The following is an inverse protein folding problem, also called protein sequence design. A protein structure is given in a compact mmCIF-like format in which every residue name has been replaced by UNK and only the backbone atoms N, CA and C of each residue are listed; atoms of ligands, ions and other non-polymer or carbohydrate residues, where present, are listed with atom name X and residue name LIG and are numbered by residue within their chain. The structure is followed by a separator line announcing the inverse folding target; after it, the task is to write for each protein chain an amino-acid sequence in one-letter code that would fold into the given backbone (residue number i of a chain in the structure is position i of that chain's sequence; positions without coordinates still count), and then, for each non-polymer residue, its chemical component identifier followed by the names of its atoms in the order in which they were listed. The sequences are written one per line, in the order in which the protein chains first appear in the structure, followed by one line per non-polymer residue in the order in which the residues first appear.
data_IF_235117526970
#
_entry.id   IF_235117526970
#
_cell.length_a   1.000
_cell.length_b   1.000
_cell.length_c   1.000
_cell.angle_alpha   90.00
_cell.angle_beta   90.00
_cell.angle_gamma   90.00
#
_symmetry.space_group_name_H-M   'P 1'
#
loop_
_entity.id
_entity.type
_entity.pdbx_description
1 polymer ?
#
# COMPACT_ATOMS: atom_id res chain seq x y z
N UNK A 1 -15.60 59.85 25.17
CA UNK A 1 -15.96 58.40 25.40
C UNK A 1 -16.44 57.56 24.75
N UNK A 2 -15.23 57.19 23.42
CA UNK A 2 -15.12 56.14 22.44
C UNK A 2 -15.04 54.55 22.91
N UNK A 3 -15.19 54.03 22.80
CA UNK A 3 -15.12 52.09 22.73
C UNK A 3 -14.26 52.09 21.89
N UNK A 4 -13.28 51.25 22.30
CA UNK A 4 -12.88 50.09 21.16
C UNK A 4 -13.23 49.44 21.60
N UNK A 5 -13.63 48.21 20.19
CA UNK A 5 -14.12 47.05 20.30
C UNK A 5 -12.91 46.55 19.73
N UNK A 6 -11.82 45.57 20.53
CA UNK A 6 -10.61 44.36 19.98
C UNK A 6 -11.59 43.44 19.81
N UNK A 7 -12.00 43.56 18.34
CA UNK A 7 -11.91 41.83 17.87
C UNK A 7 -10.77 40.91 17.99
N UNK A 8 -10.65 39.88 18.73
CA UNK A 8 -9.84 38.72 18.86
C UNK A 8 -9.78 37.77 18.18
N UNK A 9 -9.02 37.85 17.01
CA UNK A 9 -9.40 36.73 16.02
C UNK A 9 -8.66 35.45 16.23
N UNK A 10 -9.66 34.52 16.12
CA UNK A 10 -8.94 33.48 16.50
C UNK A 10 -8.41 32.39 15.60
N UNK A 11 -7.33 32.45 15.53
CA UNK A 11 -6.42 31.67 14.10
C UNK A 11 -6.81 30.39 14.78
N UNK A 12 -7.76 29.31 13.80
CA UNK A 12 -7.56 28.07 13.85
C UNK A 12 -5.45 27.36 13.34
N UNK A 13 -5.16 26.66 15.22
CA UNK A 13 -4.03 26.23 15.10
C UNK A 13 -3.85 25.35 13.84
N UNK A 14 -3.12 25.60 13.08
CA UNK A 14 -2.26 25.09 11.79
C UNK A 14 -1.77 23.98 12.62
N UNK A 15 -2.17 22.44 12.56
CA UNK A 15 -1.27 21.59 12.88
C UNK A 15 -0.35 21.51 11.48
N UNK A 16 1.13 22.06 12.19
CA UNK A 16 2.21 21.52 11.64
C UNK A 16 2.75 19.99 11.82
N UNK A 17 2.44 19.71 10.47
CA UNK A 17 2.96 17.81 10.27
C UNK A 17 4.20 17.96 10.87
N UNK A 18 4.56 17.26 11.89
CA UNK A 18 6.27 17.03 12.43
C UNK A 18 6.70 16.50 11.31
N UNK A 19 7.45 17.03 10.31
CA UNK A 19 8.33 16.60 9.17
C UNK A 19 9.83 16.61 9.78
N UNK A 20 9.64 17.07 11.47
CA UNK A 20 11.64 17.36 11.81
C UNK A 20 12.10 16.45 12.82
N UNK A 21 10.88 15.33 12.82
CA UNK A 21 11.42 14.38 14.02
C UNK A 21 12.88 13.55 13.19
N UNK A 22 14.45 13.77 14.09
CA UNK A 22 15.57 13.21 13.60
C UNK A 22 15.10 11.76 13.12
N UNK A 23 15.47 11.32 11.91
CA UNK A 23 15.71 10.18 11.54
C UNK A 23 15.48 8.94 12.61
N UNK A 24 15.00 7.65 13.16
CA UNK A 24 15.82 7.31 14.41
C UNK A 24 17.25 6.72 14.24
N UNK A 25 17.63 7.01 15.43
CA UNK A 25 19.20 6.46 15.35
C UNK A 25 19.11 4.90 15.35
N UNK A 26 20.48 4.24 15.15
CA UNK A 26 21.00 3.18 15.22
C UNK A 26 20.87 2.56 16.09
N UNK A 27 20.70 3.23 17.65
CA UNK A 27 20.85 2.92 18.93
C UNK A 27 19.05 3.05 19.60
N UNK A 28 18.55 4.04 18.78
CA UNK A 28 17.00 3.71 19.09
C UNK A 28 16.11 2.13 18.35
N UNK A 29 16.97 2.23 17.38
CA UNK A 29 16.51 1.04 16.36
C UNK A 29 16.72 -0.85 17.45
N UNK A 30 17.98 -0.38 17.88
CA UNK A 30 18.59 -2.09 18.55
C UNK A 30 17.51 -1.48 20.01
N UNK A 31 17.36 -0.37 20.42
CA UNK A 31 16.18 -0.34 21.46
C UNK A 31 15.30 -1.33 21.03
N UNK A 32 14.48 -0.59 20.11
CA UNK A 32 12.98 -1.13 19.31
C UNK A 32 13.06 -2.70 19.33
N UNK A 33 14.15 -2.98 19.32
CA UNK A 33 14.39 -4.28 18.76
C UNK A 33 14.55 -5.44 19.99
N UNK A 34 15.22 -4.74 20.60
CA UNK A 34 15.39 -5.57 22.05
C UNK A 34 13.96 -5.80 22.66
N UNK A 35 13.55 -4.16 23.03
CA UNK A 35 11.89 -4.49 23.20
C UNK A 35 11.07 -5.34 22.35
N UNK A 36 11.21 -5.80 21.52
CA UNK A 36 10.40 -6.22 20.85
C UNK A 36 10.33 -7.65 20.98
N UNK A 37 11.54 -8.37 20.77
CA UNK A 37 12.37 -9.50 21.55
C UNK A 37 11.97 -10.24 22.88
N UNK A 38 12.15 -9.25 23.77
CA UNK A 38 11.86 -9.25 25.56
C UNK A 38 10.41 -9.32 25.47
N UNK A 39 9.76 -8.46 24.72
CA UNK A 39 8.49 -8.79 24.80
C UNK A 39 7.63 -9.47 24.06
N UNK A 40 8.25 -10.04 23.22
CA UNK A 40 7.36 -11.25 22.32
C UNK A 40 8.16 -12.44 22.93
N UNK A 41 8.44 -12.15 23.78
CA UNK A 41 8.98 -13.85 24.88
C UNK A 41 7.90 -14.11 25.84
N UNK A 42 6.76 -15.09 25.62
CA UNK A 42 5.85 -15.85 26.42
C UNK A 42 4.61 -15.08 26.25
N UNK A 43 4.43 -14.43 25.32
CA UNK A 43 3.39 -13.31 25.09
C UNK A 43 2.07 -14.04 24.44
N UNK A 44 0.87 -14.03 24.56
CA UNK A 44 -0.51 -14.34 23.87
C UNK A 44 -0.39 -13.62 22.36
N UNK A 45 -1.58 -13.51 21.57
CA UNK A 45 -1.56 -13.46 20.10
C UNK A 45 -1.43 -11.71 20.07
N UNK A 46 -2.30 -11.34 21.17
CA UNK A 46 -2.43 -9.74 21.10
C UNK A 46 -1.20 -9.10 22.33
N UNK A 47 -0.35 -9.56 22.90
CA UNK A 47 0.61 -8.81 23.29
C UNK A 47 2.02 -9.18 22.05
N UNK A 48 2.37 -9.90 21.40
CA UNK A 48 3.22 -9.83 20.55
C UNK A 48 3.21 -8.70 19.73
N UNK A 49 1.42 -8.82 18.73
CA UNK A 49 1.33 -7.74 17.86
C UNK A 49 1.50 -6.45 18.43
N UNK A 50 0.96 -5.90 19.51
CA UNK A 50 1.33 -4.35 20.22
C UNK A 50 2.83 -4.25 19.76
N UNK A 51 3.42 -5.31 20.45
CA UNK A 51 5.24 -5.10 20.68
C UNK A 51 5.72 -5.17 18.82
N UNK A 52 5.19 -5.97 17.85
CA UNK A 52 5.19 -5.47 16.29
C UNK A 52 5.31 -4.13 16.10
N UNK A 53 4.04 -3.48 16.08
CA UNK A 53 3.31 -1.99 16.08
C UNK A 53 3.78 -1.67 16.63
N UNK A 54 4.20 -1.52 18.04
CA UNK A 54 5.54 -0.42 18.48
C UNK A 54 6.68 -0.14 17.99
N UNK A 55 7.34 -1.50 17.64
CA UNK A 55 8.62 -1.58 17.03
C UNK A 55 8.47 -0.67 15.53
N UNK A 56 7.51 -1.09 14.88
CA UNK A 56 7.12 -0.13 13.68
C UNK A 56 7.34 1.41 13.72
N UNK A 57 7.24 1.70 14.43
CA UNK A 57 6.78 3.68 14.46
C UNK A 57 8.79 3.80 14.65
N UNK A 58 9.68 2.74 15.43
CA UNK A 58 10.63 3.25 15.12
C UNK A 58 10.59 2.92 13.08
N UNK A 59 11.03 3.81 12.49
CA UNK A 59 11.09 4.21 11.21
C UNK A 59 12.71 3.78 10.69
N UNK A 60 12.94 2.66 10.72
CA UNK A 60 14.63 2.31 10.65
C UNK A 60 14.73 0.55 10.14
N UNK A 61 15.53 0.57 8.86
CA UNK A 61 16.22 -0.39 8.26
C UNK A 61 16.17 -1.63 9.25
N UNK A 62 17.28 -1.43 10.03
CA UNK A 62 17.34 -2.32 11.13
C UNK A 62 15.79 -3.01 11.21
N UNK A 63 15.03 -2.29 11.53
CA UNK A 63 13.70 -2.52 12.20
C UNK A 63 12.78 -3.57 11.27
N UNK A 64 12.73 -2.47 9.78
CA UNK A 64 12.71 -3.50 9.06
C UNK A 64 12.78 -4.83 8.66
N UNK A 65 14.03 -4.83 8.78
CA UNK A 65 14.75 -6.32 8.91
C UNK A 65 14.26 -7.50 10.26
N UNK A 66 14.49 -6.77 11.28
CA UNK A 66 13.95 -7.76 11.79
C UNK A 66 12.47 -8.18 12.20
N UNK A 67 11.76 -7.24 11.15
CA UNK A 67 9.96 -7.76 11.25
C UNK A 67 10.11 -8.16 10.01
N UNK A 68 10.66 -8.22 8.71
CA UNK A 68 10.46 -9.48 7.90
C UNK A 68 11.19 -10.70 8.37
N UNK A 69 11.87 -10.72 9.15
CA UNK A 69 12.04 -12.40 10.20
C UNK A 69 10.96 -13.10 10.28
N UNK A 70 9.42 -12.05 10.87
CA UNK A 70 8.43 -12.69 11.28
C UNK A 70 7.69 -12.88 10.41
N UNK A 71 7.51 -12.54 8.96
CA UNK A 71 7.37 -12.86 7.81
C UNK A 71 7.51 -14.39 7.43
N UNK A 72 8.42 -15.18 7.75
CA UNK A 72 8.86 -16.46 7.48
C UNK A 72 8.21 -17.29 8.80
N UNK A 73 7.71 -16.58 10.02
CA UNK A 73 6.98 -17.17 11.46
C UNK A 73 6.44 -18.81 11.25
N UNK A 74 6.15 -19.75 11.90
CA UNK A 74 5.49 -21.00 11.68
C UNK A 74 3.88 -20.31 11.41
N UNK A 75 3.55 -19.05 12.85
CA UNK A 75 2.48 -18.25 13.01
C UNK A 75 1.89 -17.58 12.30
N UNK A 76 0.92 -17.99 11.36
CA UNK A 76 0.11 -16.81 9.76
C UNK A 76 -0.12 -15.47 10.59
N UNK A 77 -0.55 -15.49 11.96
CA UNK A 77 -0.90 -14.88 12.67
C UNK A 77 0.44 -13.45 12.82
N UNK A 78 1.68 -14.22 12.63
CA UNK A 78 2.98 -13.35 13.50
C UNK A 78 2.94 -12.77 11.75
N UNK A 79 3.00 -13.80 10.51
CA UNK A 79 3.60 -12.84 9.08
C UNK A 79 2.50 -11.92 8.72
N UNK A 80 0.85 -12.08 9.58
CA UNK A 80 0.01 -11.22 9.11
C UNK A 80 0.67 -9.48 9.83
N UNK A 81 0.57 -9.80 10.97
CA UNK A 81 0.57 -8.64 11.67
C UNK A 81 2.38 -7.46 11.76
N UNK A 82 3.13 -8.63 10.92
CA UNK A 82 4.30 -8.34 10.28
C UNK A 82 4.05 -7.22 9.12
N UNK A 83 3.37 -8.04 7.90
CA UNK A 83 3.18 -7.36 6.96
C UNK A 83 2.58 -5.82 7.33
N UNK A 84 1.36 -5.89 8.25
CA UNK A 84 0.98 -4.89 8.66
C UNK A 84 1.51 -3.78 9.06
N UNK A 85 2.29 -4.02 9.78
CA UNK A 85 3.44 -3.08 10.32
C UNK A 85 4.74 -2.93 9.68
N UNK A 86 5.26 -3.25 8.71
CA UNK A 86 6.25 -3.27 7.68
C UNK A 86 5.19 -2.19 6.95
N UNK A 87 4.08 -2.47 6.79
CA UNK A 87 2.72 -1.42 5.41
C UNK A 87 3.05 -0.30 6.34
N UNK A 88 3.20 0.10 7.41
CA UNK A 88 3.09 2.03 8.42
C UNK A 88 4.15 2.26 7.81
N UNK A 89 5.40 1.93 7.56
CA UNK A 89 6.57 1.85 7.98
C UNK A 89 6.76 2.67 6.38
N UNK A 90 5.93 3.86 6.05
CA UNK A 90 6.28 5.03 5.11
C UNK A 90 7.06 5.82 4.94
N UNK A 91 8.06 5.88 3.85
CA UNK A 91 9.10 6.59 3.37
C UNK A 91 10.09 5.88 4.26
N UNK A 92 10.15 4.83 4.84
CA UNK A 92 11.39 3.45 4.75
C UNK A 92 11.94 2.78 3.42
N UNK A 93 13.05 3.13 2.97
CA UNK A 93 13.33 2.82 1.51
C UNK A 93 13.58 1.15 1.23
N UNK A 94 13.54 0.26 2.05
CA UNK A 94 13.42 -1.01 2.71
C UNK A 94 12.25 -1.66 2.67
N UNK A 95 11.14 -1.08 3.71
CA UNK A 95 9.98 -1.42 3.40
C UNK A 95 9.35 -2.19 2.85
N UNK A 96 9.09 -1.72 1.08
CA UNK A 96 8.24 -2.14 0.22
C UNK A 96 9.23 -3.24 -0.40
N UNK A 97 10.99 -3.10 -0.49
CA UNK A 97 11.72 -4.48 -0.80
C UNK A 97 11.21 -5.89 -0.47
N UNK A 98 10.97 -5.09 1.25
CA UNK A 98 10.72 -6.49 1.88
C UNK A 98 9.48 -7.01 1.75
N UNK A 99 8.41 -6.55 1.58
CA UNK A 99 7.17 -7.19 1.52
C UNK A 99 7.16 -7.36 0.05
N UNK A 100 7.61 -7.22 -0.52
CA UNK A 100 8.03 -7.73 -2.07
C UNK A 100 8.26 -8.86 -2.17
N UNK A 101 9.60 -9.02 -1.42
CA UNK A 101 10.63 -10.66 -1.37
C UNK A 101 9.40 -11.50 -0.60
N UNK A 102 8.56 -11.13 0.37
CA UNK A 102 7.77 -11.88 0.83
C UNK A 102 6.51 -12.58 0.00
N UNK A 103 5.99 -11.60 -0.86
CA UNK A 103 5.15 -12.20 -1.60
C UNK A 103 5.13 -13.94 -2.43
N UNK A 104 5.91 -13.93 -2.49
CA UNK A 104 6.13 -15.61 -3.29
C UNK A 104 6.30 -16.54 -2.09
N UNK A 105 7.07 -16.59 -0.61
CA UNK A 105 7.14 -17.46 -0.03
C UNK A 105 5.92 -17.24 1.04
N UNK A 106 5.08 -16.82 0.80
CA UNK A 106 3.56 -16.26 1.38
C UNK A 106 2.17 -16.83 0.54
N UNK A 107 2.88 -17.08 -0.78
CA UNK A 107 1.53 -17.49 -1.75
C UNK A 107 0.58 -18.52 -1.11
N UNK A 108 0.83 -19.62 -0.49
CA UNK A 108 -0.23 -20.74 -0.08
C UNK A 108 -0.62 -20.18 1.15
N UNK A 109 -0.43 -18.52 1.78
CA UNK A 109 -1.06 -18.12 2.83
C UNK A 109 -1.44 -16.87 1.93
N UNK A 110 -3.25 -17.04 1.95
CA UNK A 110 -4.19 -15.86 1.73
C UNK A 110 -3.67 -14.89 2.16
N UNK A 111 -4.39 -14.76 3.63
CA UNK A 111 -4.20 -13.70 5.04
C UNK A 111 -2.96 -12.60 4.77
N UNK A 112 -2.03 -13.43 4.94
CA UNK A 112 -0.73 -13.11 4.83
C UNK A 112 -0.40 -12.37 3.23
N UNK A 113 -0.96 -12.89 2.27
CA UNK A 113 -0.51 -11.65 1.08
C UNK A 113 -1.24 -10.73 1.19
N UNK A 114 -2.30 -10.87 1.50
CA UNK A 114 -3.47 -10.16 1.35
C UNK A 114 -2.97 -8.66 3.08
N UNK A 115 -2.34 -9.34 3.45
CA UNK A 115 -1.62 -8.17 4.37
C UNK A 115 -0.59 -7.42 3.81
N UNK A 116 0.38 -8.19 3.14
CA UNK A 116 1.65 -7.54 2.24
C UNK A 116 1.02 -6.50 1.14
N UNK A 117 0.00 -7.33 0.07
CA UNK A 117 -0.58 -6.52 -0.69
C UNK A 117 -0.88 -5.09 -0.21
N UNK A 118 -1.73 -5.12 0.75
CA UNK A 118 -2.12 -3.99 1.94
C UNK A 118 -1.23 -3.12 2.20
N UNK A 119 0.04 -3.36 2.64
CA UNK A 119 1.37 -2.63 3.14
C UNK A 119 2.13 -2.19 1.60
N UNK A 120 2.18 -2.67 0.37
CA UNK A 120 2.70 -3.02 -0.59
C UNK A 120 1.77 -0.99 -1.36
N UNK A 121 0.50 -1.55 -1.04
CA UNK A 121 -0.47 -0.11 -1.43
C UNK A 121 -0.45 0.80 -0.68
N UNK A 122 -0.11 0.84 0.67
CA UNK A 122 0.27 1.82 1.75
C UNK A 122 1.73 2.66 1.32
N UNK A 123 2.90 1.85 1.05
CA UNK A 123 3.95 2.52 0.78
C UNK A 123 4.31 2.91 -0.07
N UNK A 124 3.14 2.70 -1.25
CA UNK A 124 3.45 3.42 -2.40
C UNK A 124 4.44 3.28 -3.64
N UNK A 125 5.60 2.59 -3.33
CA UNK A 125 6.38 2.12 -3.82
C UNK A 125 6.28 1.88 -5.31
N UNK A 126 6.45 1.99 -6.38
CA UNK A 126 6.62 2.00 -7.67
C UNK A 126 7.27 0.96 -8.53
N UNK A 127 7.65 0.61 -7.47
CA UNK A 127 8.85 -0.09 -8.02
C UNK A 127 8.40 -1.79 -7.91
N UNK A 128 7.47 -1.85 -6.78
CA UNK A 128 6.58 -3.04 -6.54
C UNK A 128 5.74 -3.35 -7.57
N UNK A 129 5.55 -2.02 -8.43
CA UNK A 129 4.23 -2.50 -9.39
C UNK A 129 4.36 -3.87 -10.47
N UNK A 130 5.90 -3.76 -11.08
CA UNK A 130 6.31 -5.21 -11.72
C UNK A 130 5.82 -6.36 -11.31
N UNK A 131 6.24 -6.56 -9.80
CA UNK A 131 5.55 -8.09 -9.01
C UNK A 131 4.52 -8.06 -8.65
N UNK A 132 3.77 -7.01 -8.15
CA UNK A 132 2.30 -7.04 -7.39
C UNK A 132 1.60 -7.40 -8.93
N UNK A 133 1.57 -7.06 -10.24
CA UNK A 133 1.24 -7.12 -11.47
C UNK A 133 1.57 -8.62 -11.60
N UNK A 134 2.73 -8.88 -12.01
CA UNK A 134 2.86 -10.17 -12.43
C UNK A 134 2.29 -11.88 -11.47
N UNK A 135 2.14 -11.11 -10.31
CA UNK A 135 1.44 -12.30 -9.46
C UNK A 135 0.27 -11.95 -9.32
N UNK A 136 -0.68 -11.16 -9.71
CA UNK A 136 -2.10 -10.79 -9.83
C UNK A 136 -2.76 -11.85 -11.41
N UNK A 137 -1.67 -11.53 -12.36
CA UNK A 137 -1.72 -12.48 -13.55
C UNK A 137 -1.43 -13.64 -13.93
N UNK A 138 -1.27 -14.23 -12.96
CA UNK A 138 -1.01 -15.40 -12.63
C UNK A 138 -1.69 -16.43 -11.98
N UNK A 139 -2.24 -15.34 -10.90
CA UNK A 139 -3.21 -15.86 -9.75
C UNK A 139 -4.68 -15.74 -10.92
N UNK A 140 -4.86 -14.71 -11.82
CA UNK A 140 -5.96 -14.95 -12.42
C UNK A 140 -5.74 -16.47 -13.86
N UNK A 141 -4.78 -17.04 -13.86
CA UNK A 141 -4.59 -17.99 -14.86
C UNK A 141 -4.68 -19.09 -14.22
N UNK A 142 -4.79 -19.48 -12.50
CA UNK A 142 -4.99 -20.69 -12.01
C UNK A 142 -6.67 -20.87 -11.76
N UNK A 143 -6.61 -21.97 -11.29
CA UNK A 143 -7.83 -22.20 -11.41
C UNK A 143 -8.59 -22.24 -9.45
N UNK A 144 -7.67 -21.92 -8.70
CA UNK A 144 -7.81 -21.95 -7.17
C UNK A 144 -9.09 -20.58 -7.32
N UNK A 145 -9.81 -20.89 -6.54
CA UNK A 145 -10.74 -19.39 -6.11
C UNK A 145 -10.83 -19.09 -5.01
N UNK A 146 -9.72 -19.47 -4.10
CA UNK A 146 -8.97 -18.21 -3.03
C UNK A 146 -8.29 -17.58 -3.28
N UNK A 147 -7.85 -17.30 -4.45
CA UNK A 147 -6.94 -16.08 -4.97
C UNK A 147 -7.68 -15.17 -5.94
N UNK A 148 -9.38 -15.45 -5.32
CA UNK A 148 -9.65 -14.31 -5.71
C UNK A 148 -9.66 -12.75 -4.81
N UNK A 149 -9.48 -13.60 -3.16
CA UNK A 149 -8.78 -12.41 -1.86
C UNK A 149 -7.93 -11.98 -2.81
N UNK A 150 -6.68 -12.40 -2.98
CA UNK A 150 -5.50 -11.68 -3.15
C UNK A 150 -5.12 -10.91 -4.44
N UNK A 151 -6.27 -11.62 -5.49
CA UNK A 151 -6.22 -10.63 -6.56
C UNK A 151 -7.41 -9.49 -6.42
N UNK A 152 -8.17 -9.46 -5.38
CA UNK A 152 -9.03 -8.00 -5.47
C UNK A 152 -7.67 -7.18 -3.95
N UNK A 153 -7.00 -7.75 -3.49
CA UNK A 153 -5.97 -7.16 -2.51
C UNK A 153 -5.04 -6.18 -3.92
N UNK A 154 -4.48 -7.23 -4.73
CA UNK A 154 -3.24 -6.83 -5.40
C UNK A 154 -3.75 -5.71 -6.53
N UNK A 155 -5.55 -5.22 -6.77
CA UNK A 155 -6.07 -4.11 -7.33
C UNK A 155 -5.74 -3.28 -6.28
N UNK A 156 -6.01 -3.80 -5.35
CA UNK A 156 -6.25 -2.27 -4.64
C UNK A 156 -4.63 -1.96 -4.11
N UNK A 157 -3.87 -2.58 -3.99
CA UNK A 157 -2.51 -1.74 -3.89
C UNK A 157 -1.92 -1.51 -5.16
N UNK A 158 -2.15 -1.68 -6.17
CA UNK A 158 -2.17 -1.17 -7.28
C UNK A 158 -2.73 0.43 -7.36
N UNK A 159 -4.16 0.24 -6.73
CA UNK A 159 -4.78 1.36 -6.83
C UNK A 159 -4.11 2.16 -5.67
N UNK A 160 -3.89 2.12 -4.80
CA UNK A 160 -2.86 2.24 -3.65
C UNK A 160 -1.25 3.33 -3.64
N UNK A 161 -0.53 2.67 -4.75
CA UNK A 161 0.78 2.78 -5.18
C UNK A 161 0.83 4.35 -5.87
N UNK A 162 -0.12 3.88 -6.85
CA UNK A 162 -0.45 5.64 -7.57
C UNK A 162 0.55 5.88 -8.61
N UNK A 163 0.72 5.22 -9.16
CA UNK A 163 2.06 5.61 -10.73
C UNK A 163 1.16 5.45 -11.58
N UNK A 164 2.18 6.12 -13.02
CA UNK A 164 1.83 5.33 -14.32
C UNK A 164 1.73 4.42 -14.70
N UNK A 165 3.38 2.98 -13.81
CA UNK A 165 3.17 1.76 -14.23
C UNK A 165 1.74 0.85 -13.49
N UNK A 166 0.96 1.95 -12.30
CA UNK A 166 0.17 0.98 -11.67
C UNK A 166 -1.57 1.41 -12.54
N UNK A 167 -1.77 2.15 -12.88
CA UNK A 167 -2.71 2.15 -14.23
C UNK A 167 -2.68 1.41 -15.38
N UNK A 168 -1.59 1.49 -15.81
CA UNK A 168 -1.01 0.36 -16.89
C UNK A 168 -1.46 -0.87 -16.42
N UNK A 169 -0.75 -1.76 -15.19
CA UNK A 169 -1.06 -2.91 -14.39
C UNK A 169 -2.44 -3.25 -14.61
N UNK A 170 -3.09 -2.28 -13.78
CA UNK A 170 -4.97 -2.77 -13.60
C UNK A 170 -5.51 -2.85 -15.00
N UNK A 171 -5.05 -1.97 -16.06
CA UNK A 171 -5.91 -2.18 -17.20
C UNK A 171 -5.60 -3.33 -17.92
N UNK A 172 -3.84 -3.90 -17.48
CA UNK A 172 -4.11 -5.47 -18.50
C UNK A 172 -4.36 -6.35 -16.80
N UNK A 173 -4.26 -5.64 -16.00
CA UNK A 173 -5.28 -7.31 -15.43
C UNK A 173 -6.86 -6.70 -15.44
N UNK A 174 -7.07 -5.70 -15.57
CA UNK A 174 -9.16 -5.68 -16.47
C UNK A 174 -9.19 -6.45 -17.67
N UNK A 175 -8.13 -6.34 -18.43
CA UNK A 175 -7.90 -7.29 -20.05
C UNK A 175 -8.24 -8.57 -19.05
N UNK A 176 -7.84 -9.27 -18.84
CA UNK A 176 -7.37 -10.39 -18.25
C UNK A 176 -8.79 -11.05 -17.41
N UNK A 177 -9.59 -10.37 -16.61
CA UNK A 177 -10.44 -10.72 -16.14
C UNK A 177 -11.84 -10.88 -17.12
N UNK A 178 -11.96 -10.26 -18.60
CA UNK A 178 -13.05 -9.79 -19.50
C UNK A 178 -12.49 -11.68 -20.23
N UNK A 179 -11.48 -12.55 -20.15
CA UNK A 179 -11.63 -13.62 -20.76
C UNK A 179 -10.75 -14.36 -20.44
N UNK A 180 -10.54 -15.67 -21.06
CA UNK A 180 -10.02 -16.75 -20.73
C UNK A 180 -10.46 -18.15 -19.36
N UNK A 181 -9.34 -19.50 -19.88
CA UNK A 181 -8.86 -20.36 -18.88
C UNK A 181 -8.52 -19.85 -17.58
N UNK A 182 -8.67 -20.17 -16.41
CA UNK A 182 -8.22 -20.25 -15.38
C UNK A 182 -9.31 -19.80 -13.87
N UNK A 183 -9.15 -18.34 -13.17
CA UNK A 183 -10.59 -18.36 -12.41
C UNK A 183 -11.98 -18.44 -12.76
N UNK A 184 -12.85 -18.81 -11.75
CA UNK A 184 -14.27 -18.72 -11.88
C UNK A 184 -14.89 -17.40 -12.15
N UNK A 185 -15.77 -17.59 -13.34
CA UNK A 185 -16.79 -16.41 -13.44
C UNK A 185 -17.26 -15.36 -12.58
N UNK A 186 -17.17 -15.92 -11.49
CA UNK A 186 -17.18 -15.13 -9.94
C UNK A 186 -16.19 -14.05 -9.60
N UNK A 187 -14.95 -15.07 -9.38
CA UNK A 187 -13.90 -14.76 -8.95
C UNK A 187 -13.26 -13.41 -9.92
N UNK A 188 -13.63 -13.43 -11.12
CA UNK A 188 -13.28 -12.71 -12.37
C UNK A 188 -13.94 -11.38 -12.43
N UNK A 189 -14.99 -11.71 -11.95
CA UNK A 189 -16.31 -10.69 -12.28
C UNK A 189 -15.81 -9.78 -10.90
N UNK A 190 -15.25 -10.05 -10.05
CA UNK A 190 -15.09 -9.33 -8.36
C UNK A 190 -13.67 -8.47 -8.67
N UNK A 191 -12.92 -9.75 -9.50
CA UNK A 191 -11.80 -9.22 -9.61
C UNK A 191 -11.82 -7.56 -10.55
N UNK A 192 -12.46 -7.78 -11.74
CA UNK A 192 -12.81 -7.04 -12.41
C UNK A 192 -13.61 -5.42 -11.78
N UNK A 193 -14.71 -5.69 -11.52
CA UNK A 193 -14.85 -4.60 -10.32
C UNK A 193 -14.15 -3.84 -9.17
N UNK A 194 -13.32 -4.68 -9.13
CA UNK A 194 -12.04 -4.07 -7.85
C UNK A 194 -11.17 -3.17 -8.68
N UNK A 195 -10.98 -3.66 -9.45
CA UNK A 195 -10.01 -3.10 -10.88
C UNK A 195 -10.66 -2.11 -11.01
N UNK A 196 -11.82 -2.18 -11.79
CA UNK A 196 -12.67 -0.85 -11.75
C UNK A 196 -12.80 0.55 -11.19
N UNK A 197 -12.86 0.15 -9.74
CA UNK A 197 -12.94 1.04 -8.94
C UNK A 197 -11.58 1.39 -8.53
N UNK A 198 -10.54 0.81 -8.30
CA UNK A 198 -9.07 1.36 -8.48
C UNK A 198 -8.57 2.23 -9.48
N UNK A 199 -9.16 1.74 -10.92
CA UNK A 199 -8.97 2.79 -11.85
C UNK A 199 -9.59 4.11 -12.02
N UNK A 200 -11.24 4.23 -11.55
CA UNK A 200 -11.91 5.38 -10.94
C UNK A 200 -11.39 6.28 -10.33
N UNK A 201 -10.77 5.62 -8.65
CA UNK A 201 -9.91 6.17 -7.98
C UNK A 201 -9.06 7.11 -8.11
N UNK A 202 -7.92 5.97 -8.94
CA UNK A 202 -6.78 6.82 -9.68
C UNK A 202 -6.95 7.78 -10.21
N UNK A 203 -7.80 7.55 -11.20
CA UNK A 203 -7.94 8.45 -12.95
C UNK A 203 -9.37 8.98 -13.02
N UNK A 204 -10.63 8.54 -11.86
CA UNK A 204 -11.93 9.40 -12.49
C UNK A 204 -12.52 8.87 -12.99
N UNK A 205 -11.53 7.70 -14.10
CA UNK A 205 -12.60 6.74 -15.30
C UNK A 205 -12.31 5.47 -14.88
N UNK A 206 -13.79 4.70 -14.98
CA UNK A 206 -13.30 3.19 -14.73
C UNK A 206 -12.52 2.34 -15.72
N UNK A 207 -12.67 2.84 -16.65
CA UNK A 207 -11.61 1.67 -17.98
C UNK A 207 -11.33 3.05 -19.43
N UNK A 208 -9.81 2.65 -19.74
CA UNK A 208 -9.40 3.20 -20.86
C UNK A 208 -10.18 2.84 -22.52
N UNK A 209 -10.55 3.58 -23.37
CA UNK A 209 -10.43 3.12 -24.83
C UNK A 209 -9.31 2.47 -24.86
N UNK A 210 -9.23 1.64 -25.82
CA UNK A 210 -8.17 1.39 -26.70
C UNK A 210 -7.12 2.57 -26.97
N UNK A 211 -5.92 2.46 -26.58
CA UNK A 211 -5.14 3.49 -27.14
C UNK A 211 -5.08 5.33 -26.32
N UNK A 212 -6.57 5.63 -25.76
CA UNK A 212 -6.59 6.39 -24.78
C UNK A 212 -6.28 6.95 -23.50
N UNK A 213 -5.02 5.54 -22.93
CA UNK A 213 -4.51 6.11 -21.88
C UNK A 213 -3.20 7.14 -22.74
N UNK A 214 -2.68 6.58 -23.06
CA UNK A 214 -1.28 7.95 -23.91
C UNK A 214 -2.21 9.37 -23.90
N UNK A 215 -3.07 9.69 -24.17
CA UNK A 215 -4.18 10.70 -24.35
C UNK A 215 -4.43 11.60 -22.72
N UNK A 216 -5.36 10.77 -21.98
CA UNK A 216 -5.44 10.58 -20.83
C UNK A 216 -3.80 11.14 -19.71
N UNK A 217 -2.96 10.73 -19.98
CA UNK A 217 -1.65 10.68 -19.16
C UNK A 217 -1.00 12.28 -19.93
N UNK A 218 -0.89 12.44 -21.37
CA UNK A 218 -0.55 13.40 -21.98
C UNK A 218 -1.14 14.82 -21.05
N UNK A 219 -2.47 14.86 -21.16
CA UNK A 219 -3.70 15.55 -20.55
C UNK A 219 -3.24 15.83 -19.02
N UNK A 220 -2.66 14.98 -18.22
CA UNK A 220 -2.75 15.29 -16.63
C UNK A 220 -0.98 15.44 -16.26
N UNK A 221 -0.32 15.07 -17.04
CA UNK A 221 1.21 14.85 -17.08
C UNK A 221 2.00 16.34 -16.59
N UNK A 222 1.70 17.20 -17.60
CA UNK A 222 1.68 18.60 -16.63
C UNK A 222 1.19 18.81 -15.62
N UNK A 223 0.76 17.95 -14.56
CA UNK A 223 -0.01 18.47 -13.34
C UNK A 223 0.59 17.23 -12.22
N UNK A 224 1.32 16.40 -13.12
CA UNK A 224 1.86 15.38 -12.17
C UNK A 224 2.82 14.22 -12.52
N UNK A 225 3.64 14.23 -11.43
CA UNK A 225 4.39 13.28 -12.01
C UNK A 225 4.27 11.52 -12.04
N UNK A 226 5.21 11.10 -12.62
CA UNK A 226 4.62 9.60 -13.25
C UNK A 226 4.50 8.63 -11.81
N UNK A 227 4.52 9.10 -10.73
CA UNK A 227 3.80 8.55 -9.28
C UNK A 227 3.02 9.43 -8.53
N UNK A 228 2.05 10.11 -9.77
CA UNK A 228 0.97 10.95 -9.72
C UNK A 228 1.08 11.57 -8.78
N UNK A 229 2.12 11.81 -8.24
CA UNK A 229 2.54 13.24 -7.55
C UNK A 229 2.20 14.69 -8.17
N UNK A 230 1.25 15.58 -7.45
CA UNK A 230 1.37 16.95 -7.90
C UNK A 230 2.82 17.50 -8.07
N UNK A 231 2.69 18.16 -9.13
CA UNK A 231 3.84 18.90 -9.31
C UNK A 231 3.46 20.65 -8.56
N UNK A 232 4.69 21.08 -8.20
CA UNK A 232 4.60 22.32 -7.01
C UNK A 232 3.28 23.03 -7.61
N UNK A 233 2.39 23.41 -6.47
CA UNK A 233 1.00 24.05 -6.54
C UNK A 233 -0.02 23.40 -7.40
N UNK A 234 0.08 22.09 -7.42
CA UNK A 234 -0.80 20.97 -8.11
C UNK A 234 -2.11 20.71 -7.02
N UNK A 235 -2.81 20.82 -7.14
CA UNK A 235 -4.18 19.99 -6.58
C UNK A 235 -3.89 18.28 -6.80
N UNK A 236 -4.10 17.71 -5.28
CA UNK A 236 -4.50 16.31 -5.14
C UNK A 236 -5.66 16.03 -6.06
N UNK A 237 -5.34 14.35 -6.52
CA UNK A 237 -6.08 14.18 -7.37
C UNK A 237 -7.58 13.81 -6.76
N UNK A 238 -7.65 13.85 -5.55
CA UNK A 238 -8.99 13.92 -4.88
C UNK A 238 -10.06 15.15 -5.61
N UNK A 239 -10.81 14.06 -5.76
CA UNK A 239 -12.32 14.79 -6.85
C UNK A 239 -12.40 15.44 -8.10
N UNK A 240 -12.38 15.19 -8.75
CA UNK A 240 -13.00 14.96 -9.97
C UNK A 240 -14.57 15.19 -9.42
N UNK A 241 -14.98 15.87 -8.72
CA UNK A 241 -16.58 16.26 -8.56
C UNK A 241 -17.36 16.60 -9.77
N UNK A 242 -18.35 15.64 -10.37
CA UNK A 242 -19.33 15.67 -11.11
C UNK A 242 -18.99 17.23 -11.46
#
# INVERSE_FOLDING_TARGET
MKRFLVILAMLPAATVFAEDAPAPTNAEAQAAIGKLRDTSKGRDEAGWKAAIAEAAKCRHASVVFELSGFLKSDSEAQRVAAAEAIGTMVGQADAAKALVAAIAPNVARVATVEAILRGLGTLGDAAAVPTIKASALAWMCETNADRGRAINAAAEALGGIRSKASVEALIELKAKCSGGPGQPAAVRNAAATRVSASLTKLTGVASFPKGDLAKWWAGIAPKYRDDLTPVEGGVPLKGMKK
#
